data_IF_335467407463
#
_entry.id   IF_335467407463
#
_cell.length_a   1.000
_cell.length_b   1.000
_cell.length_c   1.000
_cell.angle_alpha   90.00
_cell.angle_beta   90.00
_cell.angle_gamma   90.00
#
_symmetry.space_group_name_H-M   'P 1'
#
loop_
_entity.id
_entity.type
_entity.pdbx_description
1 polymer ?
#
# COMPACT_ATOMS: atom_id res chain seq x y z
N UNK A 1 9.13 6.73 13.77
CA UNK A 1 7.81 6.62 13.43
C UNK A 1 7.15 4.92 13.77
N UNK A 2 5.68 5.41 14.66
CA UNK A 2 5.14 4.20 14.75
C UNK A 2 3.83 4.02 13.43
N UNK A 3 3.84 2.64 13.15
CA UNK A 3 2.44 2.34 12.03
C UNK A 3 1.38 2.64 12.58
N UNK A 4 0.60 3.02 11.22
CA UNK A 4 -0.62 3.51 12.39
C UNK A 4 -1.50 2.50 11.08
N UNK A 5 -2.76 2.67 11.81
CA UNK A 5 -3.83 1.72 10.97
C UNK A 5 -5.21 1.98 11.02
N UNK A 6 -6.10 2.69 10.90
CA UNK A 6 -7.51 2.79 11.27
C UNK A 6 -8.97 2.60 10.11
N UNK A 7 -9.54 2.02 10.76
CA UNK A 7 -10.93 1.44 9.94
C UNK A 7 -11.64 2.35 9.80
N UNK A 8 -12.15 3.08 9.24
CA UNK A 8 -13.49 4.18 9.38
C UNK A 8 -14.57 4.18 9.32
N UNK A 9 -15.49 3.90 9.91
CA UNK A 9 -16.89 3.79 10.28
C UNK A 9 -17.23 4.52 8.74
N UNK A 10 -18.37 4.06 8.25
CA UNK A 10 -19.23 4.48 7.09
C UNK A 10 -20.09 4.96 7.73
N UNK A 11 -19.80 6.80 7.00
CA UNK A 11 -21.09 7.49 7.50
C UNK A 11 -22.21 7.69 6.22
N UNK A 12 -23.49 7.63 6.31
CA UNK A 12 -24.39 7.48 5.42
C UNK A 12 -23.96 8.57 4.68
N UNK A 13 -23.91 9.89 5.08
CA UNK A 13 -23.47 11.37 4.60
C UNK A 13 -22.12 11.03 3.07
N UNK A 14 -21.30 10.20 3.73
CA UNK A 14 -20.09 9.99 2.89
C UNK A 14 -20.52 9.27 1.44
N UNK A 15 -21.98 8.46 1.51
CA UNK A 15 -22.06 7.72 0.19
C UNK A 15 -22.54 8.59 -1.06
N UNK A 16 -22.91 10.15 -0.86
CA UNK A 16 -23.64 10.45 -1.80
C UNK A 16 -22.39 11.23 -2.83
N UNK A 17 -21.28 11.09 -1.93
CA UNK A 17 -20.23 11.52 -2.95
C UNK A 17 -18.99 10.05 -4.29
N UNK A 18 -20.45 8.88 -3.86
CA UNK A 18 -19.80 8.08 -4.35
C UNK A 18 -18.47 7.30 -3.98
N UNK A 19 -17.92 7.85 -3.39
CA UNK A 19 -16.58 7.04 -2.13
C UNK A 19 -16.59 7.69 -1.07
N UNK A 20 -16.04 6.02 -0.17
CA UNK A 20 -16.36 6.32 1.15
C UNK A 20 -14.73 5.26 1.49
N UNK A 21 -13.84 6.30 2.54
CA UNK A 21 -12.37 5.85 2.87
C UNK A 21 -12.78 4.60 3.97
N UNK A 22 -12.82 3.98 3.98
CA UNK A 22 -12.73 2.96 4.72
C UNK A 22 -11.24 2.41 5.86
N UNK A 23 -10.40 2.38 5.38
CA UNK A 23 -9.59 2.58 6.48
C UNK A 23 -8.27 3.54 6.26
N UNK A 24 -7.30 3.96 6.86
CA UNK A 24 -6.23 4.99 6.11
C UNK A 24 -5.14 4.55 7.48
N UNK A 25 -3.78 4.64 7.28
CA UNK A 25 -2.73 4.54 7.59
C UNK A 25 -1.34 4.73 7.06
N UNK A 26 -0.30 4.77 8.00
CA UNK A 26 0.96 4.92 7.69
C UNK A 26 1.85 3.55 8.14
N UNK A 27 3.10 3.90 7.40
CA UNK A 27 4.11 2.76 7.86
C UNK A 27 5.16 3.56 7.53
N UNK A 28 6.44 3.39 8.36
CA UNK A 28 7.80 3.56 8.35
C UNK A 28 8.89 1.97 8.65
N UNK A 29 9.15 2.12 7.29
CA UNK A 29 9.75 0.63 6.83
C UNK A 29 11.27 1.28 6.98
N UNK A 30 11.95 0.77 7.97
CA UNK A 30 13.62 1.30 8.41
C UNK A 30 14.47 0.21 6.98
N UNK A 31 15.59 0.80 6.70
CA UNK A 31 16.59 0.01 5.74
C UNK A 31 16.78 -1.48 6.40
N UNK A 32 16.63 -2.54 5.90
CA UNK A 32 17.60 -3.65 6.24
C UNK A 32 15.97 -4.79 7.16
N UNK A 33 14.81 -4.27 6.93
CA UNK A 33 13.60 -4.58 7.89
C UNK A 33 13.20 -5.82 6.75
N UNK A 34 12.74 -6.88 7.36
CA UNK A 34 12.16 -7.67 6.83
C UNK A 34 10.64 -7.56 6.46
N UNK A 35 9.77 -7.65 5.40
CA UNK A 35 8.76 -7.09 4.28
C UNK A 35 8.10 -8.14 3.64
N UNK A 36 6.83 -7.87 4.20
CA UNK A 36 5.57 -7.27 4.70
C UNK A 36 6.16 -7.59 6.27
N UNK A 37 5.79 -6.87 7.19
CA UNK A 37 5.66 -6.23 8.67
C UNK A 37 4.65 -7.29 9.26
N UNK A 38 4.65 -7.93 10.18
CA UNK A 38 3.70 -8.65 10.54
C UNK A 38 2.83 -8.25 11.74
N UNK A 39 2.96 -7.07 11.89
CA UNK A 39 1.99 -5.70 12.12
C UNK A 39 1.26 -5.54 11.64
N UNK A 40 1.05 -6.00 10.25
CA UNK A 40 0.21 -5.39 9.25
C UNK A 40 -1.36 -5.98 9.56
N UNK A 41 -2.85 -5.34 9.57
CA UNK A 41 -3.74 -5.99 9.16
C UNK A 41 -3.75 -7.63 8.25
N UNK A 42 -4.79 -8.22 8.55
CA UNK A 42 -4.15 -9.49 7.65
C UNK A 42 -4.56 -8.96 6.09
N UNK A 43 -5.80 -8.24 6.20
CA UNK A 43 -6.18 -8.17 4.71
C UNK A 43 -4.98 -7.50 4.15
N UNK A 44 -3.84 -6.77 4.48
CA UNK A 44 -3.24 -5.82 4.09
C UNK A 44 -1.39 -6.68 4.00
N UNK A 45 -1.45 -8.28 4.32
CA UNK A 45 -0.36 -8.81 4.31
C UNK A 45 -0.37 -9.80 3.14
N UNK A 46 0.60 -9.37 2.87
CA UNK A 46 1.21 -10.58 1.46
C UNK A 46 2.64 -10.72 1.50
N UNK A 47 2.71 -11.68 0.44
CA UNK A 47 4.41 -11.86 0.78
C UNK A 47 4.85 -11.20 -1.04
N UNK A 48 5.74 -10.83 -1.41
CA UNK A 48 6.25 -10.50 -2.71
C UNK A 48 6.20 -11.58 -3.80
N UNK A 49 6.20 -12.82 -3.38
CA UNK A 49 6.66 -13.92 -4.66
C UNK A 49 4.60 -13.80 -4.81
N UNK A 50 3.69 -13.95 -4.29
CA UNK A 50 2.45 -14.06 -4.67
C UNK A 50 1.83 -12.59 -4.70
N UNK A 51 2.25 -11.40 -4.44
CA UNK A 51 1.81 -10.08 -4.56
C UNK A 51 0.00 -10.58 -3.72
N UNK A 52 -0.58 -9.82 -4.22
CA UNK A 52 -2.39 -9.71 -4.30
C UNK A 52 -3.23 -9.25 -4.60
N UNK A 53 -4.60 -9.30 -4.51
CA UNK A 53 -5.54 -9.11 -5.36
C UNK A 53 -6.66 -8.09 -3.88
N UNK A 54 -6.63 -6.72 -4.22
CA UNK A 54 -7.87 -6.14 -3.24
C UNK A 54 -9.15 -6.31 -3.89
N UNK A 55 -9.95 -6.04 -3.44
CA UNK A 55 -11.72 -5.79 -3.90
C UNK A 55 -11.68 -4.29 -3.49
N UNK A 56 -10.99 -2.93 -2.76
CA UNK A 56 -11.22 -1.88 -3.23
C UNK A 56 -10.36 -1.02 -3.38
N UNK A 57 -9.85 -0.27 -3.56
CA UNK A 57 -9.00 1.42 -4.47
C UNK A 57 -8.06 1.23 -3.12
N UNK A 58 -6.87 1.26 -3.31
CA UNK A 58 -5.83 1.91 -2.37
C UNK A 58 -4.83 3.06 -3.24
N UNK A 59 -4.70 3.81 -2.43
CA UNK A 59 -3.73 4.80 -2.71
C UNK A 59 -3.07 5.52 -1.62
N UNK A 60 -1.68 5.00 -2.22
CA UNK A 60 -0.20 4.66 -1.12
C UNK A 60 0.41 6.08 -1.89
N UNK A 61 0.70 6.90 -1.09
CA UNK A 61 2.03 7.90 -0.86
C UNK A 61 3.34 7.25 -0.41
N UNK A 62 4.83 7.22 -1.41
CA UNK A 62 5.75 7.28 -0.83
C UNK A 62 6.48 8.61 -0.50
N UNK A 63 6.44 8.73 0.76
CA UNK A 63 7.11 10.08 1.04
C UNK A 63 8.55 10.36 1.51
N UNK A 64 9.29 9.06 1.60
CA UNK A 64 10.59 9.04 1.86
C UNK A 64 11.24 7.61 1.25
N UNK A 65 12.09 7.88 0.82
CA UNK A 65 12.56 5.96 0.31
C UNK A 65 12.27 6.09 -0.80
N UNK A 66 12.85 4.26 -1.35
CA UNK A 66 12.20 3.96 -3.14
C UNK A 66 11.99 2.47 -2.58
N UNK A 67 11.33 1.83 -3.68
CA UNK A 67 10.89 0.67 -3.93
C UNK A 67 10.69 0.24 -4.85
N UNK A 68 9.80 -0.83 -5.15
CA UNK A 68 9.05 -1.31 -6.11
C UNK A 68 8.19 -1.52 -6.47
N UNK A 69 7.06 -1.62 -7.88
CA UNK A 69 5.82 -1.77 -7.60
C UNK A 69 5.43 -2.71 -8.96
N UNK A 70 4.81 -3.43 -8.78
CA UNK A 70 4.23 -4.14 -10.36
C UNK A 70 3.40 -4.13 -10.04
N UNK A 71 2.15 -4.00 -11.18
CA UNK A 71 0.47 -4.26 -11.00
C UNK A 71 0.34 -4.93 -12.73
N UNK A 72 -0.62 -5.76 -12.60
CA UNK A 72 -1.08 -6.18 -13.82
C UNK A 72 -1.67 -5.69 -15.18
N UNK A 73 -2.26 -4.21 -14.48
CA UNK A 73 -2.45 -3.16 -15.12
C UNK A 73 -1.67 -2.16 -16.19
N UNK A 74 -0.41 -2.39 -15.68
CA UNK A 74 0.73 -1.92 -16.11
C UNK A 74 1.97 -2.75 -16.21
N UNK A 75 2.05 -3.35 -16.90
CA UNK A 75 3.09 -4.69 -16.85
C UNK A 75 4.55 -3.61 -16.61
N UNK A 76 5.33 -4.94 -16.14
CA UNK A 76 6.51 -4.60 -15.53
C UNK A 76 6.66 -3.84 -14.41
N UNK A 77 7.88 -4.21 -13.50
CA UNK A 77 8.27 -3.87 -12.40
C UNK A 77 8.91 -2.38 -12.93
N UNK A 78 8.27 -1.55 -11.87
CA UNK A 78 8.87 0.07 -11.99
C UNK A 78 9.18 0.32 -10.38
N UNK A 79 10.78 0.97 -10.42
CA UNK A 79 10.76 1.92 -9.23
C UNK A 79 9.93 3.19 -9.19
N UNK A 80 9.81 2.61 -7.45
CA UNK A 80 9.18 4.27 -7.52
C UNK A 80 10.32 4.66 -6.07
N UNK A 81 10.04 6.18 -5.84
CA UNK A 81 10.28 7.06 -5.40
C UNK A 81 9.70 8.16 -4.31
N UNK A 82 10.81 8.83 -3.37
CA UNK A 82 9.97 9.95 -2.80
C UNK A 82 8.63 10.61 -3.59
N UNK A 83 7.58 10.97 -3.26
CA UNK A 83 6.60 11.49 -4.06
C UNK A 83 5.80 10.75 -4.99
N UNK A 84 5.93 9.59 -5.37
CA UNK A 84 5.36 9.02 -5.83
C UNK A 84 3.75 8.34 -5.18
N UNK A 85 2.97 7.99 -6.27
CA UNK A 85 1.87 7.75 -5.42
C UNK A 85 1.18 6.87 -6.48
N UNK A 86 1.06 5.32 -5.67
CA UNK A 86 0.27 3.95 -6.59
C UNK A 86 -1.08 5.00 -6.37
N UNK A 87 -1.67 3.67 -7.21
CA UNK A 87 -3.05 3.56 -7.14
C UNK A 87 -3.24 2.44 -7.22
N UNK A 88 -3.97 1.30 -6.57
CA UNK A 88 -4.44 0.03 -6.40
C UNK A 88 -6.23 -0.20 -6.85
N UNK A 89 -6.25 -0.85 -8.30
CA UNK A 89 -7.60 -1.19 -8.18
C UNK A 89 -8.31 -2.71 -7.54
N UNK A 90 -9.49 -2.19 -7.69
CA UNK A 90 -10.38 -3.56 -7.37
C UNK A 90 -10.03 -4.66 -8.66
N UNK A 91 -10.32 -6.00 -7.78
CA UNK A 91 -9.88 -7.00 -8.67
C UNK A 91 -8.13 -7.01 -9.56
N UNK A 92 -7.57 -5.83 -9.83
CA UNK A 92 -6.18 -6.02 -10.48
C UNK A 92 -5.17 -6.44 -9.52
N UNK A 93 -4.48 -7.52 -9.78
CA UNK A 93 -2.92 -8.19 -9.11
C UNK A 93 -2.09 -7.18 -8.96
N UNK A 94 -1.31 -6.79 -7.60
CA UNK A 94 -0.26 -6.10 -7.86
C UNK A 94 0.67 -6.63 -6.80
N UNK A 95 1.89 -5.96 -6.47
CA UNK A 95 2.74 -6.12 -5.38
C UNK A 95 3.32 -4.84 -4.93
N UNK A 96 4.39 -4.75 -4.06
CA UNK A 96 4.89 -3.74 -4.13
C UNK A 96 5.76 -4.27 -2.81
N UNK A 97 7.23 -3.61 -2.68
CA UNK A 97 7.81 -3.59 -1.35
C UNK A 97 9.27 -2.02 -1.30
N UNK A 98 9.52 -1.99 -0.38
CA UNK A 98 10.35 -0.74 -0.20
C UNK A 98 11.82 -1.93 -0.84
N UNK A 99 12.78 -0.97 -0.73
CA UNK A 99 14.25 -1.27 -1.39
C UNK A 99 14.86 -1.34 -0.27
N UNK A 100 15.27 -2.66 0.34
CA UNK A 100 16.11 -2.93 1.57
C UNK A 100 17.15 -1.95 2.01
N UNK A 101 17.74 -1.70 1.06
CA UNK A 101 18.85 -0.37 1.69
C UNK A 101 18.75 0.67 1.96
N UNK A 102 17.38 1.17 1.34
CA UNK A 102 16.45 2.59 1.93
C UNK A 102 15.32 2.45 2.88
N UNK A 103 14.82 1.55 3.04
CA UNK A 103 13.46 1.28 3.16
C UNK A 103 12.43 2.58 2.44
N UNK A 104 11.22 2.79 2.95
CA UNK A 104 10.10 3.53 2.72
C UNK A 104 9.30 4.24 4.25
N UNK A 105 8.47 4.95 3.36
CA UNK A 105 7.90 5.75 4.39
C UNK A 105 6.20 5.97 3.84
#
# INVERSE_FOLDING_TARGET
>A
MKDYFVYLPKQPANSIWGCVATAAGFTHILPNTPYPRQQHPVDHFFNWNEGRVLQSYQIILISAGTGLFESAAQPGTQTVESGTVMVLFPGIWHRYRPTPETGWV
#
